data_IF_545212896345
#
_entry.id   IF_545212896345
#
_cell.length_a   1.000
_cell.length_b   1.000
_cell.length_c   1.000
_cell.angle_alpha   90.00
_cell.angle_beta   90.00
_cell.angle_gamma   90.00
#
_symmetry.space_group_name_H-M   'P 1'
#
loop_
_entity.id
_entity.type
_entity.pdbx_description
1 polymer ?
#
# COMPACT_ATOMS: atom_id res chain seq x y z
N UNK A 1 10.30 16.20 -18.58
CA UNK A 1 8.84 16.13 -19.44
C UNK A 1 7.56 15.56 -18.27
N UNK A 2 8.10 15.04 -17.14
CA UNK A 2 6.88 15.15 -16.26
C UNK A 2 6.35 16.09 -15.50
N UNK A 3 7.08 17.14 -15.45
CA UNK A 3 6.27 18.48 -14.75
C UNK A 3 5.73 18.95 -15.75
N UNK A 4 5.23 18.70 -17.05
CA UNK A 4 4.48 19.48 -18.45
C UNK A 4 3.62 18.80 -18.68
N UNK A 5 3.93 17.46 -18.40
CA UNK A 5 2.99 16.47 -18.75
C UNK A 5 1.35 16.72 -17.56
N UNK A 6 1.92 16.65 -16.03
CA UNK A 6 1.33 17.38 -14.88
C UNK A 6 0.57 17.72 -15.04
N UNK A 7 0.99 19.36 -15.92
CA UNK A 7 -0.13 20.96 -16.07
C UNK A 7 -0.72 20.24 -17.49
N UNK A 8 -0.76 19.50 -18.02
CA UNK A 8 -1.86 19.17 -19.32
C UNK A 8 -3.60 18.48 -18.41
N UNK A 9 -4.67 19.29 -18.90
CA UNK A 9 -5.88 18.64 -18.13
C UNK A 9 -6.30 17.52 -18.72
N UNK A 10 -7.15 17.12 -17.97
CA UNK A 10 -8.09 15.37 -18.36
C UNK A 10 -8.44 15.64 -19.39
N UNK A 11 -8.35 16.57 -20.28
CA UNK A 11 -9.32 16.49 -21.98
C UNK A 11 -7.96 16.74 -22.58
N UNK A 12 -6.43 16.27 -22.04
CA UNK A 12 -5.71 16.47 -23.08
C UNK A 12 -4.98 14.91 -22.36
N UNK A 13 -4.81 14.92 -21.34
CA UNK A 13 -4.72 13.32 -21.07
C UNK A 13 -5.27 12.66 -19.80
N UNK A 14 -6.20 11.86 -20.02
CA UNK A 14 -6.89 11.16 -19.64
C UNK A 14 -6.69 9.86 -18.49
N UNK A 15 -6.10 10.32 -17.61
CA UNK A 15 -5.43 8.95 -16.01
C UNK A 15 -6.66 8.38 -15.92
N UNK A 16 -8.04 8.79 -16.00
CA UNK A 16 -9.23 7.93 -15.79
C UNK A 16 -9.81 6.56 -16.69
N UNK A 17 -9.60 7.26 -17.69
CA UNK A 17 -9.54 6.05 -18.97
C UNK A 17 -8.80 5.49 -18.72
N UNK A 18 -7.46 5.81 -18.64
CA UNK A 18 -6.53 4.54 -18.89
C UNK A 18 -6.40 3.40 -17.89
N UNK A 19 -7.06 4.37 -16.52
CA UNK A 19 -7.18 3.27 -15.10
C UNK A 19 -8.18 2.50 -15.00
N UNK A 20 -9.38 2.76 -15.81
CA UNK A 20 -10.06 2.17 -16.53
C UNK A 20 -9.93 0.80 -17.50
N UNK A 21 -9.23 1.32 -18.21
CA UNK A 21 -8.76 0.50 -18.97
C UNK A 21 -8.19 -0.74 -18.71
N UNK A 22 -6.62 -0.41 -18.04
CA UNK A 22 -5.89 -1.08 -16.93
C UNK A 22 -6.18 -2.26 -16.20
N UNK A 23 -7.53 -1.57 -15.32
CA UNK A 23 -8.31 -2.48 -14.61
C UNK A 23 -9.36 -3.10 -15.38
N UNK A 24 -9.67 -3.04 -16.55
CA UNK A 24 -10.35 -3.87 -17.35
C UNK A 24 -12.07 -3.26 -17.03
N UNK A 25 -12.17 -2.76 -16.80
CA UNK A 25 -13.17 -1.71 -16.05
C UNK A 25 -14.93 -2.15 -16.86
N UNK A 26 -14.83 -2.55 -18.33
CA UNK A 26 -16.03 -3.16 -18.72
C UNK A 26 -16.49 -4.38 -18.26
N UNK A 27 -15.65 -5.39 -17.36
CA UNK A 27 -15.36 -6.25 -17.31
C UNK A 27 -15.84 -6.62 -15.49
N UNK A 28 -14.98 -5.71 -14.96
CA UNK A 28 -14.42 -5.38 -13.42
C UNK A 28 -15.68 -4.35 -12.68
N UNK A 29 -16.54 -3.86 -13.65
CA UNK A 29 -17.25 -2.48 -13.01
C UNK A 29 -16.36 -1.56 -13.13
N UNK A 30 -14.98 -1.21 -12.86
CA UNK A 30 -14.46 -0.60 -12.77
C UNK A 30 -14.19 0.98 -13.75
N UNK A 31 -15.67 0.65 -14.75
CA UNK A 31 -15.57 1.82 -15.65
C UNK A 31 -16.10 2.99 -14.89
N UNK A 32 -16.70 2.77 -13.36
CA UNK A 32 -17.25 3.95 -12.99
C UNK A 32 -16.07 4.94 -12.38
N UNK A 33 -14.90 4.67 -12.58
CA UNK A 33 -13.96 5.68 -12.36
C UNK A 33 -13.96 6.84 -13.36
N UNK A 34 -13.99 6.57 -14.63
CA UNK A 34 -14.50 7.56 -15.73
C UNK A 34 -15.32 8.53 -15.54
N UNK A 35 -16.12 8.27 -14.29
CA UNK A 35 -17.27 9.27 -14.03
C UNK A 35 -16.82 9.71 -13.09
N UNK A 36 -16.32 9.13 -12.00
CA UNK A 36 -16.01 9.70 -11.01
C UNK A 36 -14.64 9.01 -10.14
N UNK A 37 -13.86 10.48 -9.15
CA UNK A 37 -12.60 9.40 -8.52
C UNK A 37 -13.06 9.73 -7.05
N UNK A 38 -14.23 9.66 -6.19
CA UNK A 38 -14.73 9.76 -5.55
C UNK A 38 -13.76 8.63 -3.87
N UNK A 39 -13.39 7.58 -4.58
CA UNK A 39 -12.50 6.87 -3.69
C UNK A 39 -11.43 7.75 -3.29
N UNK A 40 -10.48 8.29 -4.56
CA UNK A 40 -9.40 9.13 -4.22
C UNK A 40 -9.59 10.41 -3.46
N UNK A 41 -11.15 10.92 -3.21
CA UNK A 41 -10.88 12.60 -2.65
C UNK A 41 -11.11 11.54 -1.37
N UNK A 42 -12.00 10.29 -0.61
CA UNK A 42 -12.12 9.97 0.22
C UNK A 42 -11.12 9.56 1.10
N UNK A 43 -9.87 9.18 0.38
CA UNK A 43 -8.25 8.04 0.46
C UNK A 43 -7.64 9.84 1.19
N UNK A 44 -7.71 10.59 0.75
CA UNK A 44 -7.10 11.86 0.02
C UNK A 44 -7.50 12.96 1.86
N UNK A 45 -8.72 13.18 1.64
CA UNK A 45 -9.49 14.27 2.17
C UNK A 45 -10.00 13.59 4.08
N UNK A 46 -10.31 12.55 3.89
CA UNK A 46 -10.60 11.95 5.24
C UNK A 46 -9.81 10.44 5.89
N UNK A 47 -9.56 9.31 4.91
CA UNK A 47 -8.34 8.67 5.30
C UNK A 47 -6.75 9.23 6.19
N UNK A 48 -6.52 9.57 4.83
CA UNK A 48 -4.88 10.19 5.01
C UNK A 48 -5.20 11.20 6.67
N UNK A 49 -5.61 12.34 6.70
CA UNK A 49 -5.98 13.07 8.19
C UNK A 49 -6.30 12.07 9.32
N UNK A 50 -6.92 11.02 9.35
CA UNK A 50 -7.66 10.45 10.32
C UNK A 50 -5.99 9.08 10.63
N UNK A 51 -5.16 8.97 9.87
CA UNK A 51 -3.81 8.01 9.78
C UNK A 51 -3.66 7.83 11.89
N UNK A 52 -3.53 9.11 12.08
CA UNK A 52 -3.28 9.48 13.48
C UNK A 52 -3.95 8.51 14.60
N UNK A 53 -5.44 9.20 14.05
CA UNK A 53 -6.52 8.25 15.17
C UNK A 53 -6.79 6.34 15.01
N UNK A 54 -6.20 6.10 13.26
CA UNK A 54 -6.42 5.06 12.97
C UNK A 54 -5.39 4.15 13.74
N UNK A 55 -4.14 4.32 13.55
CA UNK A 55 -2.47 4.72 14.21
C UNK A 55 -2.36 3.04 15.00
N UNK A 56 -3.66 3.58 15.96
CA UNK A 56 -3.32 2.01 17.42
C UNK A 56 -4.32 0.75 17.11
N UNK A 57 -5.29 1.23 16.54
CA UNK A 57 -5.92 0.23 16.19
C UNK A 57 -5.63 -0.69 14.89
N UNK A 58 -5.51 0.40 13.92
CA UNK A 58 -4.45 -0.88 13.23
C UNK A 58 -3.49 -1.36 13.41
N UNK A 59 -2.36 -0.89 14.05
CA UNK A 59 -0.78 -1.74 14.54
C UNK A 59 -1.53 -2.51 15.59
N UNK A 60 -2.49 -2.60 16.38
CA UNK A 60 -3.04 -3.62 17.60
C UNK A 60 -3.56 -5.03 16.22
N UNK A 61 -4.55 -4.64 15.55
CA UNK A 61 -4.77 -5.42 14.38
C UNK A 61 -3.55 -6.39 13.72
N UNK A 62 -2.57 -5.75 13.31
CA UNK A 62 -1.79 -6.57 12.17
C UNK A 62 -0.66 -7.09 13.23
N UNK A 63 -0.46 -6.55 14.43
CA UNK A 63 0.30 -7.11 15.69
C UNK A 63 -0.33 -8.64 15.98
N UNK A 64 -1.70 -8.74 16.07
CA UNK A 64 -2.56 -9.82 16.56
C UNK A 64 -2.45 -10.36 15.35
N UNK A 65 -2.82 -9.80 13.95
CA UNK A 65 -2.58 -10.99 12.77
C UNK A 65 -0.99 -11.42 12.94
N UNK A 66 -0.39 -11.13 13.40
CA UNK A 66 1.05 -11.75 13.08
C UNK A 66 1.33 -12.68 14.43
N UNK A 67 1.24 -12.53 15.72
CA UNK A 67 0.89 -13.87 16.50
C UNK A 67 -0.44 -14.77 15.94
N UNK A 68 -0.80 -14.65 15.03
CA UNK A 68 -1.79 -15.71 15.10
C UNK A 68 -0.93 -16.58 13.40
N UNK A 69 0.05 -15.44 12.19
CA UNK A 69 0.19 -16.24 10.85
C UNK A 69 1.55 -16.38 11.10
N UNK A 70 2.27 -16.21 12.33
CA UNK A 70 4.09 -16.56 12.37
C UNK A 70 4.51 -17.44 13.56
N UNK A 71 4.73 -18.60 13.50
CA UNK A 71 5.42 -19.49 14.28
C UNK A 71 6.13 -18.72 15.64
N UNK A 72 5.17 -19.20 16.43
CA UNK A 72 5.68 -18.73 18.25
C UNK A 72 6.77 -19.51 18.62
N UNK A 73 7.60 -20.25 18.10
CA UNK A 73 8.79 -21.04 18.51
C UNK A 73 9.73 -20.51 17.94
N UNK A 74 10.91 -20.89 18.87
CA UNK A 74 12.29 -20.81 18.53
C UNK A 74 12.79 -21.68 17.55
N UNK A 75 12.10 -22.63 17.05
CA UNK A 75 12.88 -23.77 16.01
C UNK A 75 12.61 -22.55 13.99
N UNK A 76 13.73 -22.87 13.80
CA UNK A 76 13.63 -22.83 12.31
C UNK A 76 12.08 -23.44 11.76
N UNK A 77 11.50 -22.61 11.19
CA UNK A 77 10.20 -23.48 10.10
C UNK A 77 10.17 -22.78 8.66
N UNK A 78 9.95 -23.60 8.01
CA UNK A 78 9.18 -23.04 6.64
C UNK A 78 8.09 -22.30 6.45
N UNK A 79 7.73 -21.24 5.44
CA UNK A 79 6.62 -20.61 6.22
C UNK A 79 6.47 -20.17 4.32
N UNK A 80 5.13 -19.72 3.97
CA UNK A 80 4.84 -18.93 2.90
C UNK A 80 4.61 -17.17 2.81
N UNK A 81 5.74 -16.29 3.43
CA UNK A 81 5.18 -14.65 3.53
C UNK A 81 4.88 -14.17 3.11
N UNK A 82 4.11 -14.37 2.04
CA UNK A 82 3.17 -13.43 1.04
C UNK A 82 1.94 -14.13 1.87
N UNK A 83 1.93 -14.68 2.11
CA UNK A 83 0.10 -15.61 2.80
C UNK A 83 0.39 -14.98 4.28
N UNK A 84 1.02 -15.55 4.94
CA UNK A 84 0.71 -14.84 6.22
C UNK A 84 0.70 -13.20 6.20
N UNK A 85 1.67 -12.53 5.33
CA UNK A 85 1.61 -11.11 5.14
C UNK A 85 0.55 -10.59 4.80
N UNK A 86 -0.29 -10.91 3.70
CA UNK A 86 -1.29 -10.62 2.96
C UNK A 86 -2.83 -10.35 4.16
N UNK A 87 -2.34 -11.59 5.34
CA UNK A 87 -3.77 -12.00 6.41
C UNK A 87 -3.34 -10.74 6.77
N UNK A 88 -1.90 -10.60 7.81
CA UNK A 88 -1.71 -9.40 8.04
C UNK A 88 -2.18 -7.90 8.33
N UNK A 89 -1.63 -7.47 7.04
CA UNK A 89 -1.95 -6.53 6.10
C UNK A 89 -3.41 -6.60 6.29
N UNK A 90 -4.40 -7.27 5.47
CA UNK A 90 -5.77 -7.33 5.68
C UNK A 90 -6.56 -6.79 7.10
N UNK A 91 -6.29 -7.24 7.72
CA UNK A 91 -6.89 -7.12 9.70
C UNK A 91 -6.61 -5.81 9.68
N UNK A 92 -5.86 -5.10 9.28
CA UNK A 92 -5.71 -3.26 8.89
C UNK A 92 -6.31 -2.83 8.48
N UNK A 93 -6.44 -3.15 6.91
CA UNK A 93 -7.27 -2.31 6.06
C UNK A 93 -8.60 -3.05 5.99
N UNK A 94 -9.00 -3.88 6.59
CA UNK A 94 -10.49 -4.23 6.65
C UNK A 94 -10.88 -3.28 7.66
N UNK A 95 -10.36 -3.15 8.99
CA UNK A 95 -11.02 -2.13 9.79
C UNK A 95 -10.94 -0.65 9.18
N UNK A 96 -10.30 0.02 8.45
CA UNK A 96 -10.39 1.32 8.23
C UNK A 96 -11.61 1.32 6.96
N UNK A 97 -11.85 -0.10 6.31
CA UNK A 97 -12.76 0.07 4.94
C UNK A 97 -13.82 0.00 5.71
N UNK A 98 -14.50 -1.18 6.88
CA UNK A 98 -15.43 -1.37 6.95
C UNK A 98 -15.32 -1.49 8.49
N UNK A 99 -14.66 -0.37 9.75
CA UNK A 99 -15.07 0.19 10.73
C UNK A 99 -14.73 -1.19 11.53
N UNK A 100 -14.86 -1.09 12.85
CA UNK A 100 -14.03 -2.32 14.03
C UNK A 100 -15.31 -3.17 14.03
N UNK A 101 -16.74 -2.85 14.03
CA UNK A 101 -17.49 -3.32 14.45
C UNK A 101 -17.82 -4.47 13.58
N UNK A 102 -18.22 -4.06 11.98
CA UNK A 102 -18.35 -4.82 11.29
C UNK A 102 -17.28 -6.00 11.31
N UNK A 103 -16.12 -5.22 10.92
CA UNK A 103 -15.05 -6.54 11.30
C UNK A 103 -15.40 -7.40 12.12
N UNK A 104 -15.12 -7.09 13.43
CA UNK A 104 -15.48 -7.85 14.49
C UNK A 104 -16.70 -8.77 14.42
N UNK A 105 -17.78 -8.46 14.14
CA UNK A 105 -19.29 -9.39 13.62
C UNK A 105 -18.86 -10.26 12.55
N UNK A 106 -17.96 -9.93 11.84
CA UNK A 106 -17.08 -10.42 10.43
C UNK A 106 -16.34 -10.86 10.01
N UNK A 107 -15.41 -11.70 10.37
CA UNK A 107 -14.29 -11.84 10.48
C UNK A 107 -14.06 -12.30 8.72
N UNK A 108 -15.00 -13.09 8.09
CA UNK A 108 -14.22 -13.10 6.79
C UNK A 108 -14.31 -12.05 5.86
N UNK A 109 -14.93 -10.41 6.42
CA UNK A 109 -14.32 -9.60 5.75
C UNK A 109 -12.89 -8.93 5.49
N UNK A 110 -12.20 -9.79 6.81
CA UNK A 110 -10.55 -9.69 6.19
C UNK A 110 -10.18 -10.92 5.03
N UNK A 111 -10.83 -11.63 5.13
CA UNK A 111 -10.38 -12.18 3.81
C UNK A 111 -10.45 -11.95 2.83
N UNK A 112 -11.95 -11.19 2.28
CA UNK A 112 -12.52 -10.73 1.41
C UNK A 112 -11.61 -9.41 0.79
N UNK A 113 -10.73 -8.87 1.85
CA UNK A 113 -9.82 -7.47 1.22
C UNK A 113 -8.73 -7.91 0.06
N UNK A 114 -8.23 -9.49 0.62
CA UNK A 114 -7.62 -10.15 -0.57
C UNK A 114 -8.34 -11.25 -1.39
N UNK A 115 -9.12 -11.84 -0.80
CA UNK A 115 -9.19 -13.08 -1.61
C UNK A 115 -9.91 -12.64 -3.20
N UNK A 116 -10.54 -11.28 -3.72
CA UNK A 116 -11.12 -10.91 -4.50
C UNK A 116 -10.01 -10.69 -5.68
N UNK A 117 -8.98 -10.40 -5.29
CA UNK A 117 -7.83 -9.87 -5.85
C UNK A 117 -7.03 -10.97 -6.29
N UNK A 118 -7.19 -12.41 -6.03
CA UNK A 118 -6.40 -13.35 -6.20
C UNK A 118 -7.17 -14.35 -7.45
N UNK A 119 -6.06 -13.45 -9.04
CA UNK A 119 -6.32 -13.85 -10.14
C UNK A 119 -7.06 -14.90 -10.87
N UNK A 120 -8.62 -14.52 -10.73
CA UNK A 120 -9.77 -15.37 -11.95
C UNK A 120 -10.54 -14.07 -11.35
N UNK A 121 -11.24 -13.26 -12.79
CA UNK A 121 -12.25 -11.97 -13.12
C UNK A 121 -12.98 -13.20 -12.28
N UNK A 122 -13.41 -14.27 -12.26
CA UNK A 122 -14.78 -14.81 -11.42
C UNK A 122 -14.75 -14.41 -9.89
N UNK A 123 -13.23 -14.78 -9.54
CA UNK A 123 -13.58 -13.94 -7.98
C UNK A 123 -13.13 -12.62 -7.88
N UNK A 124 -13.21 -11.91 -8.62
CA UNK A 124 -13.17 -10.50 -8.01
C UNK A 124 -14.68 -10.03 -7.99
N UNK A 125 -15.48 -10.65 -9.48
CA UNK A 125 -17.21 -10.52 -9.03
C UNK A 125 -17.85 -11.15 -8.23
N UNK A 126 -17.27 -12.28 -8.01
CA UNK A 126 -18.20 -13.31 -6.62
C UNK A 126 -17.47 -12.55 -5.24
N UNK A 127 -16.02 -11.88 -5.44
CA UNK A 127 -15.21 -10.82 -4.10
C UNK A 127 -16.34 -9.70 -3.79
N UNK A 128 -17.00 -9.12 -5.16
CA UNK A 128 -17.25 -7.86 -5.06
C UNK A 128 -19.21 -8.11 -4.48
N UNK A 129 -19.76 -9.11 -4.95
CA UNK A 129 -21.03 -9.53 -4.32
C UNK A 129 -20.85 -9.87 -3.30
N UNK A 130 -20.11 -10.71 -2.79
CA UNK A 130 -19.38 -10.73 -0.93
C UNK A 130 -19.45 -9.61 -0.47
N UNK A 131 -18.90 -8.54 -0.79
CA UNK A 131 -18.26 -7.28 -0.13
C UNK A 131 -19.95 -6.74 -0.31
N UNK A 132 -20.68 -6.39 -1.09
CA UNK A 132 -22.05 -5.78 -1.43
C UNK A 132 -22.75 -6.26 -0.66
N UNK A 133 -22.46 -7.28 -0.08
CA UNK A 133 -23.64 -7.93 1.17
C UNK A 133 -23.34 -7.32 2.40
N UNK A 134 -22.57 -6.80 2.16
CA UNK A 134 -21.92 -5.29 3.94
C UNK A 134 -22.22 -4.71 3.41
N UNK A 135 -21.36 -3.69 2.40
CA UNK A 135 -21.67 -2.68 2.11
C UNK A 135 -23.01 -1.77 1.95
N UNK A 136 -23.75 -2.58 1.10
CA UNK A 136 -25.51 -2.16 0.79
C UNK A 136 -26.61 -1.96 2.02
N UNK A 137 -25.97 -2.77 2.94
CA UNK A 137 -26.99 -2.72 4.18
C UNK A 137 -26.16 -1.43 5.10
N UNK A 138 -25.02 -1.89 5.25
CA UNK A 138 -24.33 -0.19 6.27
C UNK A 138 -24.54 0.78 5.60
N UNK A 139 -24.70 1.75 4.11
CA UNK A 139 -24.71 2.33 3.61
C UNK A 139 -26.41 2.55 4.05
N UNK A 140 -27.22 1.91 3.63
CA UNK A 140 -28.97 2.34 3.79
C UNK A 140 -29.27 2.17 5.48
N UNK A 141 -27.92 1.75 6.33
CA UNK A 141 -28.10 1.61 8.11
C UNK A 141 -27.87 3.09 7.85
N UNK A 142 -27.01 3.81 7.40
CA UNK A 142 -26.14 5.24 7.42
C UNK A 142 -27.23 6.52 7.28
N UNK A 143 -27.51 5.71 5.74
CA UNK A 143 -28.80 6.80 5.04
C UNK A 143 -30.43 6.84 6.47
N UNK A 144 -30.22 5.68 6.23
CA UNK A 144 -31.79 5.53 7.21
C UNK A 144 -31.69 6.15 8.90
N UNK A 145 -30.26 6.62 9.66
CA UNK A 145 -29.94 7.08 10.66
C UNK A 145 -30.29 8.54 10.48
N UNK A 146 -31.51 9.07 11.26
CA UNK A 146 -31.65 10.56 11.66
C UNK A 146 -30.58 11.32 11.75
N UNK A 147 -30.79 12.63 11.37
CA UNK A 147 -29.18 13.51 12.17
C UNK A 147 -29.63 13.95 13.42
N UNK A 148 -30.30 13.68 13.87
CA UNK A 148 -30.61 13.53 15.80
C UNK A 148 -29.29 12.15 16.15
N UNK A 149 -29.58 10.75 15.75
CA UNK A 149 -28.52 9.72 15.98
C UNK A 149 -27.62 9.78 15.29
N UNK A 150 -27.18 10.63 14.58
CA UNK A 150 -25.53 10.76 13.66
C UNK A 150 -24.63 11.26 14.73
N UNK A 151 -24.77 11.87 16.49
CA UNK A 151 -23.99 12.39 17.32
C UNK A 151 -22.70 11.57 16.62
N UNK A 152 -21.64 12.05 16.35
CA UNK A 152 -20.42 11.03 16.41
C UNK A 152 -20.16 10.27 17.62
N UNK A 153 -20.23 9.03 18.06
CA UNK A 153 -19.73 8.50 18.96
C UNK A 153 -18.18 8.88 18.92
N UNK A 154 -17.96 9.25 20.13
CA UNK A 154 -16.56 9.90 19.80
C UNK A 154 -15.36 8.65 20.16
N UNK A 155 -16.07 7.33 20.67
CA UNK A 155 -15.25 6.23 20.84
C UNK A 155 -15.07 5.40 19.98
N UNK A 156 -15.60 5.70 18.24
CA UNK A 156 -15.63 4.77 17.20
C UNK A 156 -15.07 5.55 15.86
N UNK A 157 -14.02 5.33 15.20
CA UNK A 157 -13.59 5.78 14.64
C UNK A 157 -14.25 5.36 13.35
N UNK A 158 -14.23 6.28 12.36
CA UNK A 158 -15.27 6.59 11.15
C UNK A 158 -14.80 5.50 10.48
N UNK A 159 -15.42 4.76 9.34
CA UNK A 159 -14.77 3.92 8.41
C UNK A 159 -14.97 4.40 6.97
N UNK A 160 -14.25 3.90 6.35
CA UNK A 160 -14.69 4.26 4.59
C UNK A 160 -15.92 4.54 4.23
N UNK A 161 -16.76 3.56 4.48
CA UNK A 161 -18.25 3.64 3.97
C UNK A 161 -19.16 4.86 5.14
N UNK A 162 -18.90 5.08 6.35
CA UNK A 162 -18.96 5.98 6.77
C UNK A 162 -19.02 7.43 6.23
N UNK A 163 -17.44 7.88 5.91
CA UNK A 163 -16.91 8.93 5.21
C UNK A 163 -17.72 9.00 3.78
N UNK A 164 -17.79 7.93 3.10
CA UNK A 164 -18.56 7.79 0.99
C UNK A 164 -19.97 7.82 1.45
N UNK A 165 -20.62 8.25 3.11
CA UNK A 165 -21.59 8.03 2.94
C UNK A 165 -22.27 9.40 3.39
N UNK A 166 -21.27 10.21 3.97
CA UNK A 166 -21.37 11.53 4.73
C UNK A 166 -20.85 12.57 3.82
N UNK A 167 -19.98 12.34 2.92
CA UNK A 167 -19.52 13.32 1.84
C UNK A 167 -20.00 12.98 0.22
N UNK A 168 -21.36 12.20 -0.22
CA UNK A 168 -22.00 11.69 -1.42
C UNK A 168 -22.26 13.51 -1.44
N UNK A 169 -21.90 13.82 -2.87
CA UNK A 169 -22.17 14.79 -3.43
C UNK A 169 -23.14 14.82 -4.61
N UNK A 170 -22.79 14.09 -5.32
CA UNK A 170 -24.51 13.66 -6.06
C UNK A 170 -24.73 12.20 -6.15
N UNK A 171 -26.11 11.56 -6.87
CA UNK A 171 -26.71 10.66 -6.62
C UNK A 171 -25.92 9.17 -7.16
N UNK A 172 -24.94 9.74 -8.09
CA UNK A 172 -23.74 8.71 -8.22
C UNK A 172 -23.15 8.23 -7.28
N UNK A 173 -22.91 9.20 -6.56
CA UNK A 173 -21.75 9.11 -5.14
C UNK A 173 -22.34 8.47 -3.99
N UNK A 174 -23.82 8.89 -4.44
CA UNK A 174 -24.76 8.22 -2.77
C UNK A 174 -25.16 6.46 -3.62
N UNK A 175 -25.08 6.43 -4.69
CA UNK A 175 -25.11 5.31 -4.88
C UNK A 175 -24.42 3.78 -4.14
N UNK A 176 -25.64 3.00 -3.75
CA UNK A 176 -24.88 1.58 -2.50
C UNK A 176 -24.13 0.60 -3.30
N UNK A 177 -24.09 0.42 -4.50
CA UNK A 177 -23.40 -0.35 -5.58
C UNK A 177 -22.33 0.26 -6.26
N UNK A 178 -22.52 2.05 -6.55
CA UNK A 178 -21.15 2.77 -6.60
C UNK A 178 -20.30 2.58 -5.38
N UNK A 179 -20.73 2.90 -4.47
CA UNK A 179 -19.80 2.53 -3.03
C UNK A 179 -19.33 1.69 -2.96
N UNK A 180 -20.20 0.46 -3.46
CA UNK A 180 -19.51 -1.16 -2.80
C UNK A 180 -18.17 -0.94 -4.15
N UNK A 181 -18.25 -0.88 -5.29
CA UNK A 181 -17.63 -1.27 -5.90
C UNK A 181 -16.28 0.13 -5.97
N UNK A 182 -16.28 1.37 -5.46
CA UNK A 182 -14.97 2.33 -4.86
C UNK A 182 -14.72 1.36 -3.69
N UNK A 183 -15.75 0.60 -2.57
CA UNK A 183 -14.73 0.01 -1.29
C UNK A 183 -13.88 -1.23 -1.88
N UNK A 184 -14.43 -1.95 -2.44
CA UNK A 184 -13.90 -2.85 -2.82
C UNK A 184 -12.21 -2.52 -4.17
N UNK A 185 -12.55 -1.15 -4.62
CA UNK A 185 -11.24 -0.99 -5.27
C UNK A 185 -10.07 0.20 -4.34
N UNK A 186 -10.29 0.10 -3.52
CA UNK A 186 -9.46 0.59 -2.58
C UNK A 186 -8.77 -0.57 -1.73
N UNK A 187 -9.89 -1.67 -1.41
CA UNK A 187 -9.12 -2.51 -0.69
C UNK A 187 -7.89 -3.52 -1.73
N UNK A 188 -8.92 -3.55 -2.88
CA UNK A 188 -7.78 -4.40 -3.96
C UNK A 188 -6.31 -3.92 -4.40
N UNK A 189 -6.04 -2.39 -4.31
CA UNK A 189 -5.19 -1.63 -4.64
C UNK A 189 -4.38 -1.48 -2.76
N UNK A 190 -4.85 -1.62 -1.70
CA UNK A 190 -4.54 -1.44 -0.50
C UNK A 190 -3.50 -3.02 -0.35
N UNK A 191 -3.82 -3.98 -0.75
CA UNK A 191 -3.32 -5.65 0.40
C UNK A 191 -2.02 -6.03 -0.01
N UNK A 192 -2.10 -6.57 -1.36
CA UNK A 192 -1.26 -7.13 -1.97
C UNK A 192 0.08 -6.14 -2.35
N UNK A 193 -0.72 -4.89 -2.62
CA UNK A 193 0.90 -3.75 -2.61
C UNK A 193 1.53 -3.64 -1.24
N UNK A 194 0.94 -3.57 -0.59
CA UNK A 194 1.87 -3.27 0.69
C UNK A 194 2.25 -4.49 1.21
N UNK A 195 1.87 -5.98 0.87
CA UNK A 195 2.49 -7.17 1.41
C UNK A 195 3.88 -7.62 0.64
N UNK A 196 3.57 -7.18 -0.98
CA UNK A 196 4.62 -7.13 -1.61
C UNK A 196 5.72 -6.00 -1.55
N UNK A 197 5.62 -4.86 -0.75
CA UNK A 197 6.38 -4.25 -0.45
C UNK A 197 7.39 -4.77 0.47
N UNK A 198 6.66 -5.09 1.76
CA UNK A 198 6.85 -5.90 3.12
C UNK A 198 7.87 -7.29 2.85
N UNK A 199 7.61 -7.88 2.03
CA UNK A 199 8.44 -9.46 1.68
C UNK A 199 9.62 -8.86 0.63
N UNK A 200 9.51 -8.45 0.27
CA UNK A 200 10.85 -7.71 -1.09
C UNK A 200 11.81 -7.19 0.10
N UNK A 201 11.50 -6.42 0.98
CA UNK A 201 12.12 -5.54 1.78
C UNK A 201 12.67 -6.44 2.44
N UNK A 202 12.36 -7.57 3.12
CA UNK A 202 12.32 -8.56 3.96
C UNK A 202 13.70 -9.53 3.23
N UNK A 203 13.47 -9.80 1.97
CA UNK A 203 14.34 -10.59 1.13
C UNK A 203 15.45 -9.94 1.01
N UNK A 204 15.39 -8.63 0.60
CA UNK A 204 16.42 -8.08 -0.12
C UNK A 204 17.48 -8.02 1.54
N UNK A 205 17.05 -7.63 2.66
CA UNK A 205 17.33 -7.05 3.99
C UNK A 205 18.42 -8.95 4.11
N UNK A 206 17.59 -10.13 4.02
CA UNK A 206 17.68 -11.38 4.21
C UNK A 206 19.32 -11.69 3.52
N UNK A 207 19.07 -11.09 2.39
CA UNK A 207 20.50 -11.08 1.45
C UNK A 207 21.58 -10.02 1.73
N UNK A 208 21.67 -9.22 2.42
CA UNK A 208 22.27 -8.22 2.88
C UNK A 208 22.32 -7.72 4.53
N UNK A 209 22.82 -8.97 5.14
CA UNK A 209 22.99 -9.23 6.47
C UNK A 209 23.30 -7.55 7.17
N UNK A 210 24.48 -7.07 6.47
CA UNK A 210 24.93 -6.02 7.05
C UNK A 210 23.54 -4.86 7.20
N UNK A 211 22.77 -4.17 6.16
CA UNK A 211 21.56 -3.94 6.12
C UNK A 211 20.71 -4.14 6.95
N UNK A 212 20.68 -5.39 7.21
CA UNK A 212 19.47 -5.66 8.35
C UNK A 212 19.94 -5.65 9.62
N UNK A 213 21.20 -5.76 9.75
CA UNK A 213 21.85 -5.65 11.17
C UNK A 213 21.72 -4.39 11.55
N UNK A 214 21.77 -3.31 10.50
CA UNK A 214 21.84 -1.53 10.58
C UNK A 214 20.25 -1.21 10.76
N UNK A 215 19.21 -1.98 10.23
CA UNK A 215 17.87 -1.65 10.29
C UNK A 215 17.54 -2.30 11.86
N UNK A 216 17.84 -3.02 12.15
CA UNK A 216 17.58 -4.15 14.12
C UNK A 216 18.26 -2.91 15.09
N UNK A 217 19.62 -2.71 14.85
CA UNK A 217 19.89 -1.55 15.52
C UNK A 217 19.27 -0.16 15.75
N UNK A 218 18.86 0.17 14.31
CA UNK A 218 18.02 1.41 14.52
C UNK A 218 16.71 1.04 15.36
N UNK A 219 16.22 0.23 15.07
CA UNK A 219 14.30 -0.42 15.59
C UNK A 219 14.79 -0.46 17.08
N UNK A 220 16.23 -1.27 18.07
CA UNK A 220 16.67 -1.32 18.88
C UNK A 220 16.68 -0.08 20.21
N UNK A 221 17.37 0.71 19.03
CA UNK A 221 17.88 2.02 19.83
C UNK A 221 16.60 2.84 20.43
N UNK A 222 15.58 3.38 18.90
CA UNK A 222 14.94 4.13 19.22
C UNK A 222 13.92 3.43 20.09
N UNK A 223 13.47 1.76 20.20
CA UNK A 223 12.56 1.12 21.23
C UNK A 223 13.38 1.52 22.53
N UNK A 224 14.37 1.31 22.76
CA UNK A 224 14.81 1.77 23.71
C UNK A 224 14.85 3.42 24.64
N UNK A 225 15.13 4.21 23.35
CA UNK A 225 15.06 5.92 23.93
C UNK A 225 13.18 6.34 23.77
N UNK A 226 12.76 5.72 23.27
CA UNK A 226 11.01 5.90 23.49
C UNK A 226 10.45 5.41 24.56
N UNK A 227 11.35 4.30 25.62
CA UNK A 227 10.84 3.54 26.84
C UNK A 227 9.68 2.39 25.92
N UNK A 228 10.06 2.01 24.53
CA UNK A 228 8.75 1.16 24.18
C UNK A 228 7.47 1.46 23.61
N UNK A 229 7.22 2.61 23.86
CA UNK A 229 6.30 3.42 23.28
C UNK A 229 6.45 4.04 21.74
N UNK A 230 5.26 3.38 20.79
CA UNK A 230 6.07 3.45 19.48
C UNK A 230 4.54 4.63 19.07
N UNK A 231 4.58 5.69 18.47
CA UNK A 231 3.67 5.86 17.78
C UNK A 231 3.87 6.41 16.41
N UNK A 232 3.15 6.93 15.87
CA UNK A 232 3.41 7.42 14.46
C UNK A 232 4.64 8.16 13.86
N UNK A 233 4.82 8.93 14.95
CA UNK A 233 6.13 9.82 15.01
C UNK A 233 7.55 9.36 15.03
N UNK A 234 7.06 7.91 16.12
CA UNK A 234 8.77 7.07 16.01
C UNK A 234 9.11 6.02 15.19
N UNK A 235 7.84 5.91 14.20
CA UNK A 235 7.64 5.10 12.87
C UNK A 235 8.48 5.91 11.71
N UNK A 236 7.90 6.82 12.03
CA UNK A 236 8.51 8.01 10.60
C UNK A 236 9.91 8.37 11.07
N UNK A 237 10.69 7.85 12.18
CA UNK A 237 11.76 8.43 12.28
C UNK A 237 12.71 7.32 12.01
N UNK A 238 12.45 5.75 11.67
CA UNK A 238 13.35 5.56 11.13
C UNK A 238 14.27 5.34 9.62
N UNK A 239 15.10 6.73 9.71
CA UNK A 239 15.52 6.33 8.98
C UNK A 239 16.27 5.31 7.59
N UNK A 240 16.94 4.16 8.19
CA UNK A 240 17.57 3.41 7.90
C UNK A 240 16.26 2.28 7.30
N UNK A 241 15.32 2.28 7.97
CA UNK A 241 14.35 1.05 7.87
C UNK A 241 13.60 1.67 6.44
N UNK A 242 13.28 3.30 6.31
CA UNK A 242 12.80 3.69 5.48
C UNK A 242 13.37 4.00 4.07
N UNK A 243 14.97 3.78 3.89
CA UNK A 243 16.26 3.47 2.96
C UNK A 243 15.91 1.92 2.49
N UNK A 244 15.79 1.46 3.32
CA UNK A 244 15.61 -0.31 2.59
C UNK A 244 14.27 -0.17 2.45
N UNK A 245 13.64 0.42 2.73
CA UNK A 245 11.99 -0.05 1.80
C UNK A 245 11.99 0.96 0.51
N UNK A 246 12.96 2.45 0.47
CA UNK A 246 12.58 3.22 -0.39
C UNK A 246 13.84 1.99 -1.48
N UNK A 247 15.32 1.81 -1.46
CA UNK A 247 15.78 0.65 -2.10
C UNK A 247 15.12 -0.49 -2.63
N UNK A 248 14.51 -1.15 -1.69
CA UNK A 248 14.02 -2.58 -2.32
C UNK A 248 12.69 -2.31 -3.24
N UNK A 249 11.72 -0.95 -3.28
CA UNK A 249 11.19 -0.75 -3.85
C UNK A 249 11.49 -0.19 -5.09
N UNK A 250 12.89 0.88 -5.06
CA UNK A 250 13.43 1.30 -6.82
C UNK A 250 13.98 -0.33 -7.19
N UNK A 251 14.44 -1.12 -6.92
CA UNK A 251 14.83 -2.06 -7.65
C UNK A 251 13.43 -3.31 -7.84
N UNK A 252 12.56 -3.62 -6.91
CA UNK A 252 11.33 -4.40 -7.34
C UNK A 252 10.02 -3.05 -7.24
N UNK A 253 9.88 -2.31 -8.33
CA UNK A 253 8.86 -1.10 -8.21
C UNK A 253 8.11 -2.26 -8.47
N UNK A 254 6.87 -2.51 -7.77
CA UNK A 254 5.66 -3.35 -8.19
C UNK A 254 4.43 -3.19 -9.59
N UNK A 255 5.06 -2.25 -9.84
CA UNK A 255 4.68 -1.71 -11.42
C UNK A 255 5.90 -1.31 -11.91
N UNK A 256 6.41 -2.52 -13.03
CA UNK A 256 7.47 -1.70 -14.67
C UNK A 256 7.25 -0.19 -14.83
N UNK A 257 5.84 -0.51 -15.29
CA UNK A 257 5.13 1.14 -15.82
C UNK A 257 4.40 1.40 -15.27
N UNK A 258 4.76 3.39 -15.12
CA UNK A 258 3.49 3.82 -13.86
C UNK A 258 2.77 5.12 -15.24
N UNK A 259 2.69 6.26 -14.56
CA UNK A 259 1.77 7.07 -15.08
C UNK A 259 0.63 6.69 -16.37
N UNK A 260 0.20 6.27 -16.41
CA UNK A 260 -0.49 5.71 -17.69
C UNK A 260 -1.99 6.34 -18.38
N UNK A 261 -1.77 7.42 -19.51
CA UNK A 261 -2.99 7.65 -19.71
C UNK A 261 -3.50 8.01 -21.11
N UNK A 262 -4.36 7.72 -21.27
CA UNK A 262 -4.55 7.51 -22.71
C UNK A 262 -4.92 9.44 -23.46
N UNK A 263 -4.65 9.93 -24.65
CA UNK A 263 -4.64 10.77 -25.23
C UNK A 263 -5.79 11.51 -25.68
N UNK A 264 -6.31 12.37 -25.18
CA UNK A 264 -7.75 13.02 -25.69
C UNK A 264 -7.29 13.72 -26.84
N UNK A 265 -6.13 14.69 -27.31
CA UNK A 265 -6.60 15.27 -27.99
C UNK A 265 -4.84 15.54 -28.59
N UNK A 266 -4.62 15.76 -30.04
CA UNK A 266 -3.43 15.95 -30.34
C UNK A 266 -2.78 16.88 -29.74
N UNK A 267 -1.50 16.74 -29.37
CA UNK A 267 -0.38 17.64 -28.64
C UNK A 267 0.59 17.79 -28.66
N UNK A 268 1.47 18.79 -29.07
CA UNK A 268 2.85 18.88 -28.85
C UNK A 268 3.45 19.21 -27.49
N UNK A 269 4.54 18.56 -27.42
CA UNK A 269 5.39 19.19 -25.76
C UNK A 269 6.33 19.70 -26.60
N UNK A 270 6.97 20.62 -24.99
CA UNK A 270 7.96 21.21 -25.78
C UNK A 270 9.33 20.62 -26.22
N UNK A 271 9.61 19.84 -25.80
CA UNK A 271 10.94 18.73 -26.48
C UNK A 271 10.03 18.54 -27.84
N UNK A 272 9.39 19.23 -28.38
CA UNK A 272 8.91 18.58 -29.43
C UNK A 272 8.07 17.06 -30.31
N UNK A 273 8.19 16.06 -28.89
CA UNK A 273 6.94 15.07 -29.20
C UNK A 273 5.68 15.45 -29.37
N UNK A 274 5.31 14.57 -30.71
CA UNK A 274 3.66 14.78 -30.69
C UNK A 274 3.41 13.35 -30.01
N UNK A 275 1.87 13.83 -29.18
CA UNK A 275 1.24 12.92 -28.72
C UNK A 275 -0.10 13.02 -29.64
N UNK A 276 -0.31 12.21 -30.05
CA UNK A 276 -1.57 11.85 -31.00
C UNK A 276 -2.45 11.10 -30.31
N UNK A 277 -4.16 11.87 -30.74
CA UNK A 277 -5.14 11.53 -30.00
C UNK A 277 -5.47 9.86 -29.71
N UNK A 278 -5.69 9.21 -29.00
CA UNK A 278 -6.32 7.77 -29.07
C UNK A 278 -4.81 7.18 -28.12
N UNK A 279 -3.28 7.70 -28.34
CA UNK A 279 -2.51 7.33 -27.75
C UNK A 279 -2.59 6.42 -26.46
N UNK A 280 -2.28 5.27 -26.04
CA UNK A 280 -1.71 5.15 -24.42
C UNK A 280 -0.32 5.18 -23.92
N UNK A 281 -0.36 6.46 -23.41
CA UNK A 281 1.47 6.72 -22.90
C UNK A 281 1.65 6.32 -21.61
N UNK A 282 2.58 5.96 -20.83
CA UNK A 282 3.04 5.62 -20.35
C UNK A 282 4.36 5.79 -20.05
N UNK A 283 5.15 5.62 -18.54
CA UNK A 283 6.18 5.57 -17.96
C UNK A 283 7.07 4.72 -17.67
N UNK A 284 8.17 4.06 -17.89
CA UNK A 284 9.15 3.48 -17.45
C UNK A 284 10.06 3.97 -16.34
N UNK A 285 8.85 3.49 -15.25
CA UNK A 285 9.74 3.41 -13.83
C UNK A 285 10.75 2.28 -13.68
N UNK A 286 10.77 1.77 -13.98
CA UNK A 286 12.12 0.60 -14.04
C UNK A 286 13.17 1.12 -14.82
N UNK A 287 13.36 1.63 -16.14
CA UNK A 287 14.30 2.10 -16.46
C UNK A 287 14.51 2.88 -15.99
N UNK A 288 14.09 4.02 -15.54
CA UNK A 288 14.67 5.09 -14.70
C UNK A 288 15.08 5.06 -13.54
N UNK A 289 15.04 3.88 -12.74
CA UNK A 289 15.32 3.60 -11.47
C UNK A 289 16.65 2.66 -11.74
N UNK A 290 16.67 1.98 -13.01
CA UNK A 290 18.03 1.45 -12.90
C UNK A 290 19.01 2.16 -14.13
N UNK A 291 19.20 3.70 -14.03
CA UNK A 291 19.58 4.78 -14.78
C UNK A 291 20.79 4.81 -14.12
N UNK A 292 22.11 4.67 -14.45
CA UNK A 292 23.03 5.32 -13.78
C UNK A 292 23.56 6.47 -13.95
N UNK A 293 23.23 7.82 -14.90
CA UNK A 293 23.06 8.87 -14.50
C UNK A 293 22.31 9.44 -13.36
N UNK A 294 21.93 9.01 -13.07
CA UNK A 294 20.61 8.98 -11.37
C UNK A 294 21.00 8.18 -10.76
N UNK A 295 21.07 6.97 -10.57
CA UNK A 295 21.46 6.64 -9.15
C UNK A 295 22.88 5.52 -9.36
N UNK A 296 24.02 5.87 -8.63
CA UNK A 296 25.68 5.52 -8.68
C UNK A 296 25.03 3.25 -8.63
N UNK A 297 25.86 3.01 -9.27
CA UNK A 297 25.58 1.19 -9.18
C UNK A 297 24.02 0.70 -9.61
N UNK A 298 23.10 0.95 -10.16
CA UNK A 298 21.67 1.30 -10.39
C UNK A 298 20.89 0.09 -10.35
N UNK A 299 22.13 -1.01 -10.28
CA UNK A 299 22.14 -2.47 -10.29
C UNK A 299 21.79 -2.75 -8.63
N UNK A 300 22.96 -3.12 -8.05
CA UNK A 300 23.39 -3.08 -6.95
C UNK A 300 22.30 -2.83 -5.78
N UNK A 301 22.05 -3.68 -4.74
CA UNK A 301 21.13 -3.36 -3.34
C UNK A 301 22.13 -2.89 -2.41
N UNK A 302 21.66 -1.30 -2.78
CA UNK A 302 22.53 -0.35 -1.44
C UNK A 302 21.27 -0.25 -0.78
N UNK A 303 21.09 -0.86 0.35
CA UNK A 303 19.73 -0.90 1.50
C UNK A 303 19.57 1.08 1.88
N UNK A 304 20.74 1.19 2.03
CA UNK A 304 21.36 2.46 3.47
C UNK A 304 21.60 4.07 2.16
N UNK A 305 21.41 3.42 1.13
CA UNK A 305 21.77 4.37 0.02
C UNK A 305 20.99 6.18 0.21
N UNK A 306 19.80 6.13 0.59
CA UNK A 306 19.28 6.90 0.65
C UNK A 306 19.62 7.83 2.41
N UNK A 307 19.68 7.34 2.97
CA UNK A 307 20.02 7.71 4.52
C UNK A 307 21.55 7.71 4.67
N UNK A 308 22.30 7.61 3.46
CA UNK A 308 23.96 8.20 3.58
C UNK A 308 24.41 9.40 4.56
N UNK A 309 24.87 9.65 5.25
CA UNK A 309 24.85 11.06 5.92
C UNK A 309 25.12 12.51 4.63
N UNK A 310 25.57 11.95 3.19
CA UNK A 310 25.45 13.15 2.22
C UNK A 310 23.96 13.51 1.97
N UNK A 311 22.92 12.83 2.14
CA UNK A 311 21.47 12.20 1.57
C UNK A 311 20.44 12.55 2.67
N UNK A 312 21.23 12.50 3.68
CA UNK A 312 20.48 12.63 5.00
C UNK A 312 19.05 13.40 5.09
N UNK A 313 19.16 14.93 4.56
CA UNK A 313 17.97 16.05 5.01
C UNK A 313 17.44 15.73 3.67
N UNK A 314 17.68 15.06 2.65
CA UNK A 314 16.93 15.16 1.27
C UNK A 314 16.13 13.75 1.25
N UNK A 315 16.78 13.15 2.20
CA UNK A 315 15.82 11.38 2.61
C UNK A 315 14.52 12.00 3.55
N UNK A 316 14.97 12.85 4.61
CA UNK A 316 14.04 13.60 5.82
C UNK A 316 13.19 14.08 4.96
N UNK A 317 13.40 14.85 4.35
CA UNK A 317 12.42 15.69 3.40
C UNK A 317 11.51 14.79 2.44
N UNK A 318 12.24 13.39 2.08
CA UNK A 318 11.28 12.58 0.95
C UNK A 318 11.28 11.26 1.06
N UNK A 319 10.73 10.68 2.24
CA UNK A 319 10.86 9.94 3.26
C UNK A 319 9.87 8.62 1.80
N UNK A 320 9.85 7.59 2.63
CA UNK A 320 8.97 6.48 1.27
C UNK A 320 7.94 6.80 0.85
N UNK A 321 7.30 7.00 1.86
CA UNK A 321 6.24 8.19 1.22
C UNK A 321 5.73 8.74 0.35
N UNK A 322 7.01 9.65 0.26
CA UNK A 322 7.07 10.97 -0.61
C UNK A 322 7.34 10.75 -2.41
N UNK A 323 6.65 11.72 -2.86
CA UNK A 323 6.94 11.65 -4.18
C UNK A 323 7.70 12.12 -5.03
N UNK A 324 8.90 11.01 -5.33
CA UNK A 324 9.82 10.45 -5.91
C UNK A 324 9.61 11.05 -7.48
N UNK A 325 10.56 12.05 -8.55
CA UNK A 325 10.46 11.64 -9.64
C UNK A 325 11.63 10.69 -10.09
N UNK A 326 12.54 9.95 -9.69
CA UNK A 326 13.51 9.26 -10.16
C UNK A 326 13.04 8.06 -9.49
N UNK A 327 12.49 7.51 -8.82
CA UNK A 327 12.02 6.23 -8.45
C UNK A 327 10.69 6.15 -8.46
N UNK A 328 9.57 7.14 -9.03
CA UNK A 328 8.33 7.11 -9.17
C UNK A 328 7.45 5.66 -8.43
N UNK A 329 8.09 5.39 -7.09
CA UNK A 329 7.19 4.46 -6.63
C UNK A 329 5.59 4.22 -6.24
N UNK A 330 5.32 6.06 -5.96
CA UNK A 330 3.90 6.38 -5.72
C UNK A 330 3.60 6.97 -7.24
N UNK A 331 4.23 6.88 -7.92
CA UNK A 331 3.97 7.71 -9.75
C UNK A 331 4.11 9.12 -9.19
N UNK A 332 4.02 10.08 -10.05
CA UNK A 332 4.35 11.78 -9.60
C UNK A 332 3.23 12.64 -9.96
N UNK A 333 3.31 13.50 -9.29
CA UNK A 333 2.70 14.94 -9.09
C UNK A 333 0.94 15.06 -8.59
N UNK A 334 0.13 15.13 -9.37
CA UNK A 334 -1.24 15.49 -8.58
C UNK A 334 -2.29 13.90 -8.68
N UNK A 335 -1.17 12.97 -9.64
CA UNK A 335 -1.65 11.58 -9.48
C UNK A 335 -0.89 10.52 -9.06
N UNK A 336 -0.15 10.94 -8.20
CA UNK A 336 0.32 9.68 -7.21
C UNK A 336 -0.76 9.21 -6.74
N UNK A 337 -0.41 7.84 -5.88
CA UNK A 337 -0.71 7.10 -5.33
C UNK A 337 -1.74 7.71 -3.79
N UNK A 338 -2.76 8.06 -3.84
CA UNK A 338 -3.58 8.49 -3.08
C UNK A 338 -3.49 7.88 -2.00
N UNK A 339 -3.06 6.39 -1.79
CA UNK A 339 -2.69 5.46 -0.69
C UNK A 339 -1.50 5.05 0.22
N UNK A 340 -0.46 6.02 -0.34
CA UNK A 340 0.78 6.00 0.12
C UNK A 340 0.95 6.32 1.41
N UNK A 341 0.33 6.99 2.28
CA UNK A 341 0.69 6.98 3.96
C UNK A 341 0.21 5.89 4.45
N UNK A 342 -1.17 5.47 3.90
CA UNK A 342 -1.34 4.49 4.40
C UNK A 342 -0.54 2.94 4.35
N UNK A 343 0.11 2.77 3.21
CA UNK A 343 1.08 2.03 2.86
C UNK A 343 2.05 1.90 3.51
N UNK A 344 2.56 3.63 3.52
CA UNK A 344 4.30 3.40 4.67
C UNK A 344 3.65 3.10 6.04
N UNK A 345 2.26 3.91 6.51
CA UNK A 345 2.33 3.35 8.12
C UNK A 345 2.12 1.95 8.47
N UNK A 346 1.14 1.29 7.37
CA UNK A 346 0.89 -0.33 7.36
C UNK A 346 2.38 -1.15 7.53
N UNK A 347 2.86 -0.57 6.35
CA UNK A 347 4.03 -1.55 6.14
C UNK A 347 5.04 -1.74 7.50
N UNK A 348 5.45 -0.30 7.71
CA UNK A 348 6.44 0.27 8.93
C UNK A 348 6.22 -0.61 10.35
N UNK A 349 4.71 -0.81 10.74
CA UNK A 349 4.02 -1.18 11.67
C UNK A 349 4.53 -2.61 11.66
N UNK A 350 4.09 -3.27 10.72
CA UNK A 350 4.67 -4.65 10.23
C UNK A 350 5.96 -5.45 10.67
N UNK A 351 6.80 -4.58 9.18
CA UNK A 351 8.24 -4.20 9.46
C UNK A 351 9.03 -4.22 10.83
N UNK A 352 8.49 -3.41 11.88
CA UNK A 352 9.35 -3.05 12.96
C UNK A 352 8.99 -4.43 13.95
N UNK A 353 7.81 -4.89 13.71
CA UNK A 353 7.36 -5.95 14.29
C UNK A 353 8.47 -7.22 14.44
N UNK A 354 8.77 -7.68 12.55
CA UNK A 354 8.51 -9.06 12.50
C UNK A 354 10.48 -8.38 12.52
N UNK A 355 11.04 -7.35 11.85
CA UNK A 355 12.05 -7.20 12.91
C UNK A 355 12.74 -7.48 14.11
N UNK A 356 11.86 -7.10 14.92
CA UNK A 356 12.63 -7.09 15.69
C UNK A 356 12.32 -8.83 16.89
N UNK A 357 11.14 -9.20 16.42
CA UNK A 357 10.85 -10.41 17.07
C UNK A 357 11.03 -11.81 15.92
N UNK A 358 11.48 -11.68 15.25
CA UNK A 358 11.94 -12.68 14.36
C UNK A 358 13.47 -12.73 13.42
N UNK A 359 13.70 -13.83 12.99
CA UNK A 359 14.31 -13.91 12.12
C UNK A 359 14.10 -15.03 10.73
N UNK A 360 14.51 -14.26 10.08
CA UNK A 360 14.57 -14.80 8.53
C UNK A 360 15.61 -15.37 7.73
N UNK A 361 15.30 -16.67 7.01
CA UNK A 361 16.25 -17.18 6.42
C UNK A 361 16.17 -17.77 5.24
N UNK A 362 16.73 -17.76 3.71
CA UNK A 362 16.68 -18.23 2.67
C UNK A 362 16.13 -20.06 2.92
N UNK A 363 15.54 -20.65 1.97
CA UNK A 363 15.43 -22.12 2.27
C UNK A 363 16.43 -22.82 1.51
N UNK A 364 17.49 -23.12 2.18
CA UNK A 364 18.85 -23.10 1.76
C UNK A 364 19.82 -21.51 1.31
N UNK A 365 20.43 -21.47 0.24
CA UNK A 365 21.38 -20.55 0.47
C UNK A 365 21.39 -19.34 -0.81
N UNK A 366 19.69 -20.03 -1.60
CA UNK A 366 19.21 -18.80 -2.54
C UNK A 366 18.39 -17.69 -2.64
N UNK A 367 18.18 -16.70 -2.66
CA UNK A 367 17.03 -15.80 -2.69
C UNK A 367 16.27 -16.33 -3.35
N UNK A 368 14.40 -16.23 -3.04
CA UNK A 368 13.98 -16.82 -3.86
C UNK A 368 13.66 -15.87 -5.36
N UNK A 369 13.05 -16.32 -6.15
CA UNK A 369 12.91 -15.16 -7.31
C UNK A 369 11.27 -14.43 -7.44
N UNK A 370 12.01 -13.00 -7.86
CA UNK A 370 10.71 -12.32 -7.94
C UNK A 370 9.79 -12.95 -9.38
N UNK A 371 9.01 -13.06 -9.20
CA UNK A 371 7.82 -12.69 -10.66
C UNK A 371 7.73 -11.77 -11.13
N UNK A 372 7.45 -11.82 -12.39
CA UNK A 372 6.73 -10.91 -13.24
C UNK A 372 5.81 -11.61 -14.15
N UNK A 373 4.39 -10.90 -13.82
CA UNK A 373 3.53 -10.86 -14.55
C UNK A 373 2.54 -9.92 -15.52
N UNK A 374 2.88 -9.29 -16.61
CA UNK A 374 2.79 -8.47 -17.24
C UNK A 374 3.77 -7.30 -16.83
N UNK A 375 3.06 -6.33 -16.25
CA UNK A 375 4.11 -4.72 -16.05
C UNK A 375 4.14 -5.14 -14.44
N UNK A 376 3.37 -6.16 -13.32
CA UNK A 376 3.64 -6.21 -12.22
C UNK A 376 5.13 -7.14 -11.69
N UNK A 377 5.47 -6.39 -11.10
CA UNK A 377 6.48 -7.38 -10.39
C UNK A 377 6.64 -7.46 -8.92
N UNK A 378 6.57 -8.72 -8.67
CA UNK A 378 6.17 -9.15 -7.37
C UNK A 378 7.04 -10.28 -6.48
N UNK A 379 6.65 -10.67 -5.08
CA UNK A 379 7.45 -11.37 -4.57
C UNK A 379 6.13 -12.74 -4.59
N UNK A 380 6.68 -13.61 -5.52
CA UNK A 380 5.71 -15.01 -5.53
C UNK A 380 5.10 -15.75 -4.46
N UNK A 381 3.80 -15.84 -4.69
CA UNK A 381 2.49 -15.86 -3.23
C UNK A 381 3.07 -17.32 -3.41
N UNK A 382 4.08 -18.50 -3.60
CA UNK A 382 4.60 -19.96 -3.19
C UNK A 382 5.74 -20.04 -3.05
N UNK A 383 6.72 -18.75 -2.94
CA UNK A 383 8.15 -18.78 -2.39
C UNK A 383 7.98 -18.88 -1.20
N UNK A 384 8.89 -19.46 -0.65
CA UNK A 384 9.26 -20.10 0.71
C UNK A 384 10.39 -19.19 1.19
N UNK A 385 10.13 -19.36 2.70
CA UNK A 385 11.46 -18.51 3.55
C UNK A 385 11.38 -19.06 4.69
N UNK A 386 12.37 -19.49 5.53
CA UNK A 386 12.36 -20.22 7.13
C UNK A 386 12.54 -19.10 7.75
N UNK A 387 11.75 -19.12 8.86
CA UNK A 387 11.10 -18.48 9.69
C UNK A 387 11.12 -19.30 11.35
N UNK A 388 12.03 -17.65 12.11
CA UNK A 388 11.89 -18.45 13.77
C UNK A 388 11.46 -17.17 14.49
N UNK A 389 11.26 -17.73 15.61
CA UNK A 389 10.68 -16.41 16.78
C UNK A 389 12.26 -16.29 17.34
N UNK A 390 12.55 -14.90 17.66
CA UNK A 390 14.10 -14.50 18.64
C UNK A 390 13.46 -14.23 19.89
N UNK A 391 14.15 -15.01 20.64
CA UNK A 391 14.58 -14.91 22.44
C UNK A 391 14.92 -13.59 22.89
N UNK A 392 15.43 -12.60 21.88
CA UNK A 392 15.62 -11.37 22.44
C UNK A 392 15.35 -10.26 21.97
N UNK A 393 14.15 -10.68 21.56
CA UNK A 393 13.37 -9.47 20.83
C UNK A 393 12.89 -8.13 22.18
N UNK A 394 13.08 -7.12 21.52
CA UNK A 394 12.86 -5.51 22.32
C UNK A 394 11.50 -5.31 23.12
N UNK A 395 10.69 -6.13 22.40
CA UNK A 395 9.19 -5.67 22.14
C UNK A 395 8.44 -4.85 22.50
N UNK A 396 8.38 -4.59 20.94
CA UNK A 396 7.70 -3.58 20.49
C UNK A 396 6.04 -3.26 20.74
N UNK A 397 6.05 -2.19 21.17
CA UNK A 397 4.38 -1.68 21.81
C UNK A 397 3.64 -0.40 21.34
N UNK A 398 3.32 -0.42 20.39
CA UNK A 398 2.34 0.85 20.13
C UNK A 398 1.13 1.29 20.92
N UNK A 399 1.51 2.93 21.20
CA UNK A 399 0.49 3.76 21.83
C UNK A 399 -0.39 5.12 20.88
#
# INVERSE_FOLDING_TARGET
MIPELNRLGIDVLNSREAHSFSMLGHMTGMAVVRKTSFHVRVLLSYISPALPSLFMVTAARISAGIKNEFSQDSEWTVMKPSKAVVHCISEGIALALFGAKLTADNPELVHLTHEHTNNAKWRLVLGWRKIRGYVVPRVLELKGASDSDRKPNPSVNPDVITWMVEDGRNEMERDPDVLTTLVGSIAAGSTYSITNICCCTIMDMVAHPDVLDAVRTEIREKNAKIHRRWDMSALASLEKLDSAMKESSRLTPGSLLVYSRIVKKDHVLSNNLKLKKGQFITMSGATRTKDPSIFEDPMAYKGLRFCANTQIEEHRANPFSGIDTNILTWGAGRWSCPGRLIADMSAKILLVKLLDEYDFAFVGDTPPERSIMHEFVFFHPENQMMVRRRLDASKIVFI
#
